data_IF_332367789553
#
_entry.id   IF_332367789553
#
_cell.length_a   1.000
_cell.length_b   1.000
_cell.length_c   1.000
_cell.angle_alpha   90.00
_cell.angle_beta   90.00
_cell.angle_gamma   90.00
#
_symmetry.space_group_name_H-M   'P 1'
#
loop_
_entity.id
_entity.type
_entity.pdbx_description
1 polymer ?
#
# COMPACT_ATOMS: atom_id res chain seq x y z
N UNK A 1 31.75 -13.35 -35.60
CA UNK A 1 30.85 -11.82 -34.62
C UNK A 1 29.55 -12.28 -34.37
N UNK A 2 29.19 -13.02 -35.29
CA UNK A 2 27.57 -13.34 -35.49
C UNK A 2 27.33 -14.54 -34.03
N UNK A 3 28.70 -15.23 -34.17
CA UNK A 3 28.44 -16.51 -32.77
C UNK A 3 28.47 -15.94 -31.32
N UNK A 4 28.91 -14.73 -30.75
CA UNK A 4 28.88 -14.06 -29.89
C UNK A 4 27.49 -13.35 -29.47
N UNK A 5 26.97 -12.75 -30.88
CA UNK A 5 25.24 -12.13 -30.62
C UNK A 5 24.64 -13.02 -30.11
N UNK A 6 24.57 -14.26 -30.97
CA UNK A 6 23.72 -15.95 -30.16
C UNK A 6 23.79 -16.44 -28.94
N UNK A 7 25.45 -16.50 -28.81
CA UNK A 7 25.68 -16.59 -27.43
C UNK A 7 25.38 -15.75 -26.12
N UNK A 8 25.20 -14.21 -26.26
CA UNK A 8 24.49 -13.17 -25.37
C UNK A 8 23.44 -13.20 -25.41
N UNK A 9 22.54 -13.50 -26.63
CA UNK A 9 21.12 -13.98 -26.74
C UNK A 9 20.34 -14.90 -25.94
N UNK A 10 21.18 -16.47 -25.48
CA UNK A 10 21.53 -17.54 -25.00
C UNK A 10 21.43 -17.29 -23.54
N UNK A 11 22.31 -16.65 -23.26
CA UNK A 11 22.50 -15.79 -21.77
C UNK A 11 21.69 -14.89 -21.20
N UNK A 12 21.06 -14.32 -21.80
CA UNK A 12 19.64 -13.48 -21.79
C UNK A 12 18.76 -14.05 -21.72
N UNK A 13 18.44 -15.07 -22.12
CA UNK A 13 17.19 -15.96 -22.45
C UNK A 13 17.34 -17.05 -21.15
N UNK A 14 18.19 -17.12 -20.46
CA UNK A 14 18.73 -17.77 -19.22
C UNK A 14 18.68 -17.30 -17.97
N UNK A 15 19.46 -16.04 -18.09
CA UNK A 15 19.50 -15.26 -16.85
C UNK A 15 18.13 -14.09 -16.56
N UNK A 16 17.46 -13.62 -17.64
CA UNK A 16 16.51 -12.63 -17.55
C UNK A 16 15.39 -13.26 -18.29
N UNK A 17 15.31 -14.23 -18.10
CA UNK A 17 13.86 -14.83 -19.28
C UNK A 17 13.24 -13.76 -20.42
N UNK A 18 14.10 -13.88 -21.29
CA UNK A 18 13.96 -12.50 -22.59
C UNK A 18 13.78 -13.49 -23.20
N UNK A 19 12.85 -14.08 -24.24
CA UNK A 19 12.57 -14.88 -25.35
C UNK A 19 14.11 -14.34 -26.36
N UNK A 20 14.54 -15.33 -26.65
CA UNK A 20 15.13 -14.87 -27.81
C UNK A 20 14.85 -14.51 -29.36
N UNK A 21 13.19 -15.52 -29.64
CA UNK A 21 12.17 -14.57 -30.76
C UNK A 21 11.94 -13.18 -30.47
N UNK A 22 11.79 -12.54 -29.74
CA UNK A 22 11.11 -11.72 -28.88
C UNK A 22 12.63 -10.67 -29.46
N UNK A 23 13.71 -10.86 -28.74
CA UNK A 23 14.87 -10.00 -29.06
C UNK A 23 15.37 -10.45 -30.77
N UNK A 24 14.96 -10.96 -31.34
CA UNK A 24 15.39 -11.13 -32.88
C UNK A 24 14.21 -10.14 -33.45
N UNK A 25 13.18 -10.51 -33.39
CA UNK A 25 12.37 -9.62 -33.70
C UNK A 25 12.31 -8.17 -33.88
N UNK A 26 12.92 -7.63 -32.38
CA UNK A 26 13.34 -6.36 -31.86
C UNK A 26 14.51 -5.83 -32.96
N UNK A 27 15.50 -7.00 -32.90
CA UNK A 27 16.35 -6.10 -33.73
C UNK A 27 16.38 -6.08 -34.96
N UNK A 28 15.36 -7.06 -35.82
CA UNK A 28 14.85 -6.31 -37.31
C UNK A 28 13.96 -5.74 -37.33
N UNK A 29 13.33 -5.31 -36.41
CA UNK A 29 12.39 -3.78 -36.85
C UNK A 29 13.45 -2.55 -36.64
N UNK A 30 14.53 -2.79 -35.71
CA UNK A 30 15.20 -1.96 -35.71
C UNK A 30 16.38 -1.79 -36.68
N UNK A 31 16.61 -2.73 -37.22
CA UNK A 31 17.00 -2.77 -38.59
C UNK A 31 16.73 -2.52 -39.74
N UNK A 32 15.07 -2.37 -39.62
CA UNK A 32 14.75 -2.24 -41.31
C UNK A 32 14.53 -0.15 -40.82
N UNK A 33 14.28 0.55 -39.49
CA UNK A 33 14.03 1.52 -39.15
C UNK A 33 15.75 2.27 -39.29
N UNK A 34 16.87 1.26 -39.21
CA UNK A 34 18.25 2.06 -39.94
C UNK A 34 18.18 2.29 -41.43
N UNK A 35 17.37 0.99 -41.95
CA UNK A 35 17.60 1.07 -43.27
C UNK A 35 16.40 2.48 -44.01
N UNK A 36 15.30 2.64 -43.11
CA UNK A 36 14.41 3.40 -43.17
C UNK A 36 15.15 4.82 -43.33
N UNK A 37 16.12 5.51 -42.30
CA UNK A 37 17.14 6.53 -41.70
C UNK A 37 18.01 6.97 -43.20
N UNK A 38 18.55 5.45 -43.60
CA UNK A 38 19.58 5.60 -44.08
C UNK A 38 18.99 5.94 -45.89
N UNK A 39 18.18 5.33 -46.26
CA UNK A 39 17.92 5.38 -47.66
C UNK A 39 16.98 6.35 -47.86
N UNK A 40 16.44 7.08 -46.80
CA UNK A 40 14.90 8.25 -47.11
C UNK A 40 13.57 7.49 -47.31
N UNK A 41 13.72 5.88 -47.79
CA UNK A 41 12.82 5.34 -48.23
C UNK A 41 13.12 4.08 -47.89
N UNK A 42 12.03 3.31 -47.49
CA UNK A 42 12.57 1.16 -47.08
C UNK A 42 11.25 0.60 -47.07
N UNK A 43 10.28 1.47 -47.97
CA UNK A 43 9.20 0.34 -47.88
C UNK A 43 9.18 -1.00 -48.69
N UNK A 44 10.12 -1.17 -49.09
CA UNK A 44 10.78 -1.93 -50.38
C UNK A 44 11.77 -3.54 -49.30
N UNK A 45 11.57 -2.76 -48.02
CA UNK A 45 13.36 -3.77 -47.58
C UNK A 45 12.80 -4.70 -46.60
N UNK A 46 13.01 -5.77 -46.66
CA UNK A 46 12.84 -6.75 -45.85
C UNK A 46 14.01 -7.77 -45.29
N UNK A 47 14.39 -7.35 -43.82
CA UNK A 47 15.32 -7.46 -42.81
C UNK A 47 15.15 -9.23 -42.38
N UNK A 48 15.72 -10.27 -42.37
CA UNK A 48 15.63 -11.41 -41.84
C UNK A 48 16.96 -11.84 -41.54
N UNK A 49 16.68 -12.66 -39.89
CA UNK A 49 17.72 -12.94 -39.03
C UNK A 49 17.71 -14.53 -39.40
N UNK A 50 18.86 -15.03 -39.10
CA UNK A 50 19.15 -17.00 -39.17
C UNK A 50 18.81 -16.76 -37.58
N UNK A 51 17.96 -17.67 -36.91
CA UNK A 51 17.98 -17.99 -35.53
C UNK A 51 19.09 -18.48 -35.12
N UNK A 52 19.99 -19.41 -36.27
CA UNK A 52 21.00 -20.43 -35.56
C UNK A 52 22.27 -19.71 -35.47
N UNK A 53 22.32 -19.34 -36.74
CA UNK A 53 23.75 -18.30 -37.44
C UNK A 53 24.08 -17.05 -36.78
N UNK A 54 22.43 -16.31 -36.45
CA UNK A 54 22.86 -14.93 -36.37
C UNK A 54 23.14 -13.97 -37.35
N UNK A 55 23.39 -14.59 -38.94
CA UNK A 55 23.71 -14.04 -39.85
C UNK A 55 22.43 -13.33 -40.67
N UNK A 56 22.39 -11.63 -40.81
CA UNK A 56 21.37 -11.10 -40.77
C UNK A 56 21.76 -10.82 -42.58
N UNK A 57 20.49 -11.04 -43.23
CA UNK A 57 20.72 -10.50 -44.39
C UNK A 57 19.33 -9.32 -44.78
N UNK A 58 19.78 -8.42 -45.67
CA UNK A 58 19.07 -7.39 -46.04
C UNK A 58 18.76 -7.38 -47.27
N UNK A 59 17.48 -7.32 -47.42
CA UNK A 59 16.92 -7.85 -49.04
C UNK A 59 15.94 -6.45 -49.52
N UNK A 60 16.30 -5.75 -50.60
CA UNK A 60 15.46 -4.71 -51.29
C UNK A 60 14.44 -5.34 -52.44
N UNK A 61 13.30 -5.19 -52.15
CA UNK A 61 12.36 -5.88 -53.05
C UNK A 61 12.31 -4.41 -54.33
N UNK A 62 12.94 -4.81 -55.37
CA UNK A 62 12.60 -3.79 -56.79
C UNK A 62 12.33 -4.26 -57.67
N UNK A 63 11.69 -3.07 -58.14
CA UNK A 63 10.29 -3.11 -59.40
C UNK A 63 11.28 -3.01 -60.25
N UNK A 64 11.57 -3.91 -61.56
CA UNK A 64 11.90 -3.88 -62.75
C UNK A 64 11.48 -3.24 -63.53
N UNK A 65 12.35 -2.08 -64.13
CA UNK A 65 12.23 -1.36 -65.08
C UNK A 65 13.20 -0.92 -66.21
N UNK A 66 12.46 -0.38 -67.28
CA UNK A 66 13.25 0.06 -68.65
C UNK A 66 14.21 0.99 -67.89
N UNK A 67 14.07 2.17 -67.76
CA UNK A 67 14.89 3.06 -67.27
C UNK A 67 14.78 3.72 -65.86
N UNK A 68 15.78 3.43 -64.54
CA UNK A 68 16.29 3.62 -63.41
C UNK A 68 15.46 5.28 -63.18
N UNK A 69 14.27 5.32 -62.48
CA UNK A 69 14.55 6.57 -61.76
C UNK A 69 14.69 6.69 -60.50
N UNK A 70 14.58 5.70 -59.75
CA UNK A 70 15.02 5.87 -58.62
C UNK A 70 15.74 4.24 -57.72
N UNK A 71 16.79 4.61 -57.81
CA UNK A 71 17.85 3.52 -57.99
C UNK A 71 17.33 2.75 -56.56
N UNK A 72 17.35 3.12 -55.88
CA UNK A 72 16.76 2.25 -54.20
C UNK A 72 15.33 1.38 -54.52
N UNK A 73 14.31 2.05 -55.29
CA UNK A 73 12.88 1.11 -55.30
C UNK A 73 13.17 0.77 -56.71
N UNK A 74 13.76 0.83 -57.77
CA UNK A 74 13.52 0.18 -59.32
C UNK A 74 15.54 -0.32 -59.44
N UNK A 75 15.20 -1.39 -60.46
CA UNK A 75 16.49 -2.26 -61.07
C UNK A 75 16.03 -2.16 -62.71
N UNK A 76 17.44 -1.93 -63.29
CA UNK A 76 17.17 -2.22 -64.79
C UNK A 76 16.39 -3.29 -65.07
N UNK A 77 15.88 -3.56 -66.35
CA UNK A 77 15.62 -5.26 -66.85
C UNK A 77 17.27 -6.04 -67.04
N UNK A 78 17.89 -5.28 -67.86
CA UNK A 78 19.48 -5.86 -67.73
C UNK A 78 20.26 -6.23 -67.00
N UNK A 79 19.87 -5.54 -65.66
CA UNK A 79 20.62 -6.14 -64.43
C UNK A 79 19.72 -7.01 -64.02
N UNK A 80 18.41 -7.28 -63.37
CA UNK A 80 17.58 -8.10 -63.33
C UNK A 80 17.95 -9.17 -63.73
N UNK A 81 17.98 -9.67 -65.30
CA UNK A 81 18.16 -10.61 -66.33
C UNK A 81 19.67 -11.07 -65.94
N UNK A 82 20.47 -10.54 -65.72
CA UNK A 82 21.72 -11.29 -65.00
C UNK A 82 22.04 -12.00 -64.31
N UNK A 83 20.99 -11.62 -63.15
CA UNK A 83 20.51 -12.29 -62.05
C UNK A 83 19.86 -13.80 -62.35
N UNK A 84 18.52 -13.61 -63.16
CA UNK A 84 17.86 -14.71 -63.52
C UNK A 84 17.50 -13.91 -64.68
N UNK A 85 17.76 -14.96 -65.68
CA UNK A 85 16.77 -14.76 -67.22
C UNK A 85 15.21 -14.53 -67.57
N UNK A 86 14.45 -15.11 -66.49
CA UNK A 86 13.09 -15.34 -66.69
C UNK A 86 12.71 -13.53 -66.16
N UNK A 87 13.11 -12.60 -65.44
CA UNK A 87 12.56 -11.56 -65.22
C UNK A 87 12.06 -10.64 -66.28
N UNK A 88 10.95 -9.96 -66.43
CA UNK A 88 10.41 -9.70 -66.98
C UNK A 88 9.56 -7.56 -66.94
N UNK A 89 9.25 -7.17 -67.68
CA UNK A 89 8.72 -5.27 -66.75
C UNK A 89 8.05 -5.37 -65.89
N UNK A 90 8.39 -4.58 -64.70
CA UNK A 90 7.22 -5.08 -63.32
C UNK A 90 7.59 -5.79 -62.71
N UNK A 91 8.47 -6.80 -62.68
CA UNK A 91 8.61 -7.74 -61.79
C UNK A 91 9.30 -7.16 -60.44
N UNK A 92 9.46 -7.74 -59.21
CA UNK A 92 9.98 -7.34 -57.88
C UNK A 92 10.85 -8.43 -58.28
N UNK A 93 12.15 -7.61 -58.04
CA UNK A 93 13.52 -8.92 -57.75
C UNK A 93 13.91 -8.33 -56.48
N UNK A 94 14.38 -9.42 -55.65
CA UNK A 94 14.81 -9.18 -54.52
C UNK A 94 16.73 -9.05 -54.40
N UNK A 95 17.03 -8.19 -54.25
CA UNK A 95 18.64 -7.39 -54.24
C UNK A 95 18.82 -7.40 -53.12
N UNK A 96 19.89 -8.25 -52.52
CA UNK A 96 20.93 -8.13 -51.38
C UNK A 96 21.58 -6.96 -51.40
N UNK A 97 21.43 -6.39 -50.39
CA UNK A 97 22.18 -5.42 -50.01
C UNK A 97 23.59 -5.18 -49.37
N UNK A 98 24.78 -5.44 -49.84
CA UNK A 98 25.83 -5.81 -48.95
C UNK A 98 26.45 -4.73 -48.94
N UNK A 99 26.68 -3.69 -48.05
CA UNK A 99 27.74 -2.54 -47.63
C UNK A 99 28.08 -3.05 -46.32
N UNK A 100 29.55 -2.83 -46.28
CA UNK A 100 30.20 -2.42 -45.07
C UNK A 100 29.95 -1.77 -43.79
N UNK A 101 29.41 -0.75 -44.56
CA UNK A 101 28.73 0.39 -43.82
C UNK A 101 27.64 -0.01 -42.56
N UNK A 102 26.67 -0.67 -43.39
CA UNK A 102 25.41 -1.22 -43.10
C UNK A 102 25.90 -2.33 -42.08
N UNK A 103 26.77 -2.87 -42.36
CA UNK A 103 26.92 -4.11 -41.64
C UNK A 103 27.16 -3.95 -40.10
N UNK A 104 28.45 -2.77 -40.03
CA UNK A 104 28.36 -1.64 -38.64
C UNK A 104 27.40 -1.04 -37.56
N UNK A 105 26.61 -0.10 -38.63
CA UNK A 105 25.74 0.27 -38.16
C UNK A 105 24.52 -0.82 -37.64
N UNK A 106 24.22 -1.70 -38.59
CA UNK A 106 23.34 -3.05 -37.73
C UNK A 106 23.69 -3.33 -36.78
N UNK A 107 25.24 -3.64 -36.41
CA UNK A 107 25.72 -4.15 -35.42
C UNK A 107 25.84 -3.50 -33.66
N UNK A 108 25.50 -2.12 -34.14
CA UNK A 108 25.28 -0.83 -33.43
C UNK A 108 23.89 -0.93 -32.88
N UNK A 109 23.12 -1.04 -33.70
CA UNK A 109 21.71 -0.84 -33.54
C UNK A 109 21.48 -2.11 -33.30
N UNK A 110 21.54 -3.67 -33.25
CA UNK A 110 21.13 -4.91 -32.48
C UNK A 110 21.72 -4.59 -30.71
N UNK A 111 23.13 -3.71 -31.16
CA UNK A 111 23.49 -4.05 -29.28
C UNK A 111 22.54 -3.17 -28.17
N UNK A 112 21.90 -1.79 -29.48
CA UNK A 112 21.11 -1.06 -28.25
C UNK A 112 19.94 -1.42 -28.11
N UNK A 113 19.22 -1.90 -29.31
CA UNK A 113 17.88 -2.58 -28.91
C UNK A 113 18.18 -3.52 -28.08
N UNK A 114 19.06 -4.80 -27.95
CA UNK A 114 19.05 -5.33 -27.11
C UNK A 114 19.16 -4.79 -25.31
N UNK A 115 19.96 -3.60 -25.05
CA UNK A 115 20.26 -3.25 -24.06
C UNK A 115 19.25 -2.11 -24.02
N UNK A 116 18.28 -2.18 -24.87
CA UNK A 116 16.76 -1.36 -24.49
C UNK A 116 15.67 -2.28 -24.05
N UNK A 117 15.53 -3.77 -24.50
CA UNK A 117 15.00 -4.61 -24.08
C UNK A 117 15.30 -5.01 -23.30
N UNK A 118 16.81 -4.95 -22.25
CA UNK A 118 17.09 -5.49 -21.10
C UNK A 118 16.23 -4.60 -20.20
N UNK A 119 16.50 -3.31 -20.25
CA UNK A 119 16.12 -2.53 -19.74
C UNK A 119 14.42 -2.43 -19.66
N UNK A 120 13.95 -2.64 -20.72
CA UNK A 120 12.13 -2.83 -20.47
C UNK A 120 11.87 -3.81 -19.65
N UNK A 121 12.36 -4.92 -19.89
CA UNK A 121 11.99 -6.07 -18.97
C UNK A 121 12.61 -5.93 -17.64
N UNK A 122 13.81 -5.54 -17.33
CA UNK A 122 13.98 -5.19 -15.41
C UNK A 122 12.50 -4.09 -15.38
N UNK A 123 12.87 -3.35 -15.74
CA UNK A 123 11.44 -2.26 -15.12
C UNK A 123 10.28 -3.29 -15.11
N UNK A 124 9.67 -3.93 -16.26
CA UNK A 124 8.53 -4.76 -15.83
C UNK A 124 8.77 -5.53 -14.67
N UNK A 125 9.68 -6.45 -14.33
CA UNK A 125 10.19 -6.55 -13.12
C UNK A 125 10.01 -6.29 -12.23
N UNK A 126 10.53 -5.12 -12.21
CA UNK A 126 10.63 -3.69 -11.03
C UNK A 126 9.18 -3.77 -10.67
N UNK A 127 8.06 -3.13 -11.88
CA UNK A 127 6.71 -3.01 -11.81
C UNK A 127 6.27 -3.90 -10.75
N UNK A 128 6.42 -5.26 -11.42
CA UNK A 128 5.70 -6.00 -10.93
C UNK A 128 6.00 -6.58 -9.53
N UNK A 129 7.05 -6.29 -9.13
CA UNK A 129 7.60 -6.84 -7.58
C UNK A 129 7.32 -5.60 -6.91
N UNK A 130 6.84 -4.09 -7.18
CA UNK A 130 6.71 -3.09 -6.60
C UNK A 130 4.83 -3.18 -6.26
N UNK A 131 4.41 -3.24 -7.76
CA UNK A 131 2.75 -3.49 -7.14
C UNK A 131 2.32 -4.96 -6.31
N UNK A 132 2.98 -5.44 -6.31
CA UNK A 132 2.27 -6.56 -5.43
C UNK A 132 2.44 -6.30 -3.60
N UNK A 133 3.42 -5.04 -3.81
CA UNK A 133 3.11 -4.50 -2.26
C UNK A 133 2.40 -3.00 -2.10
N UNK A 134 1.81 -2.76 -3.36
CA UNK A 134 0.33 -2.23 -3.17
C UNK A 134 -0.45 -2.04 -2.13
N UNK A 135 -0.78 -0.73 -1.45
CA UNK A 135 -1.52 -1.13 -0.39
C UNK A 135 -1.43 -1.91 0.75
N UNK A 136 0.38 -2.02 0.94
CA UNK A 136 0.97 -2.37 1.98
C UNK A 136 2.35 -1.33 2.88
N UNK A 137 2.63 -1.66 3.46
CA UNK A 137 3.70 -0.82 4.34
C UNK A 137 5.18 -1.21 4.36
N UNK A 138 6.07 -0.85 3.51
CA UNK A 138 7.04 -0.96 3.14
C UNK A 138 8.38 -0.21 3.98
N UNK A 139 9.54 -0.70 4.66
CA UNK A 139 10.66 0.27 5.24
C UNK A 139 11.55 0.65 4.16
N UNK A 140 11.86 2.08 3.70
CA UNK A 140 12.66 2.70 3.01
C UNK A 140 13.85 3.48 4.06
N UNK A 141 14.76 4.08 3.21
CA UNK A 141 15.98 4.58 3.63
C UNK A 141 15.61 6.19 2.57
N UNK A 142 15.41 6.95 3.65
CA UNK A 142 15.19 8.76 2.81
C UNK A 142 16.85 9.31 2.19
N UNK A 143 16.50 9.65 1.45
CA UNK A 143 18.07 9.82 0.47
C UNK A 143 18.02 11.12 0.73
N UNK A 144 16.71 12.43 -0.05
CA UNK A 144 17.41 13.41 0.17
C UNK A 144 15.87 14.37 -0.48
N UNK A 145 15.68 15.55 -0.30
CA UNK A 145 14.65 16.58 -0.24
C UNK A 145 14.50 16.61 -1.83
N UNK A 146 13.55 16.24 -2.50
CA UNK A 146 13.21 16.90 -4.13
C UNK A 146 11.92 18.20 -3.92
N UNK A 147 12.36 19.39 -4.44
CA UNK A 147 12.04 20.29 -3.66
C UNK A 147 11.04 20.10 -2.26
N UNK A 148 9.40 20.00 -1.95
CA UNK A 148 8.68 19.72 -1.08
C UNK A 148 8.62 18.18 -1.04
N UNK A 149 9.04 17.42 -1.87
CA UNK A 149 8.76 15.87 -1.70
C UNK A 149 10.15 15.56 -1.24
N UNK A 150 9.75 14.27 -0.46
CA UNK A 150 11.11 13.23 -0.14
C UNK A 150 11.12 12.41 -1.29
N UNK A 151 12.20 12.24 -1.27
CA UNK A 151 13.17 10.56 -1.95
C UNK A 151 13.34 9.98 -1.11
N UNK A 152 12.60 8.23 -0.93
CA UNK A 152 12.76 7.76 -0.52
C UNK A 152 13.42 6.20 -1.21
N UNK A 153 14.51 5.78 -0.56
CA UNK A 153 14.94 4.41 -1.31
C UNK A 153 14.04 3.11 -0.81
N UNK A 154 13.52 2.55 -1.63
CA UNK A 154 13.32 1.27 -1.37
C UNK A 154 14.07 -0.18 -1.40
N UNK A 155 14.97 -0.45 -1.89
CA UNK A 155 16.11 -0.76 -2.11
C UNK A 155 16.64 -0.33 -3.90
N UNK A 156 15.71 -1.24 -4.63
CA UNK A 156 16.24 -1.08 -6.46
C UNK A 156 15.55 0.03 -6.81
N UNK A 157 14.47 0.61 -6.11
CA UNK A 157 13.35 1.62 -6.78
C UNK A 157 13.61 2.68 -5.49
N UNK A 158 13.15 4.27 -6.27
CA UNK A 158 12.85 5.73 -5.15
C UNK A 158 11.83 5.84 -5.36
N UNK A 159 11.58 5.78 -4.27
CA UNK A 159 9.38 6.31 -3.92
C UNK A 159 9.62 7.80 -3.78
N UNK A 160 8.10 8.19 -3.79
CA UNK A 160 8.26 9.54 -4.11
C UNK A 160 7.18 9.84 -2.63
N UNK A 161 7.31 10.33 -1.70
CA UNK A 161 6.48 10.84 -0.72
C UNK A 161 6.47 12.55 -1.27
N UNK A 162 5.13 12.63 -1.32
CA UNK A 162 4.46 14.10 -1.84
C UNK A 162 4.58 15.09 -0.55
N UNK A 163 4.66 16.58 -0.75
CA UNK A 163 4.69 17.41 0.43
C UNK A 163 3.09 17.02 1.03
N UNK A 164 1.68 16.55 0.56
CA UNK A 164 0.32 16.22 0.98
C UNK A 164 0.30 15.22 1.63
N UNK A 165 1.42 14.00 1.93
CA UNK A 165 1.40 12.82 1.88
C UNK A 165 2.78 12.81 3.15
N UNK A 166 3.00 14.01 3.37
CA UNK A 166 4.07 13.89 4.83
C UNK A 166 3.34 14.52 5.60
N UNK A 167 3.62 13.75 7.08
CA UNK A 167 3.28 14.50 8.04
C UNK A 167 3.28 16.03 9.16
N UNK A 168 2.73 16.57 9.00
CA UNK A 168 3.16 18.07 9.63
C UNK A 168 4.22 18.13 10.62
N UNK A 169 5.09 19.01 10.21
CA UNK A 169 6.18 19.19 11.23
C UNK A 169 7.15 17.38 11.57
N UNK A 170 7.05 16.44 10.93
CA UNK A 170 7.90 15.43 10.74
C UNK A 170 8.92 15.79 9.83
N UNK A 171 10.14 15.67 10.24
CA UNK A 171 11.23 16.02 9.30
C UNK A 171 12.00 14.63 9.21
N UNK A 172 12.78 14.37 8.17
CA UNK A 172 12.99 13.37 7.42
C UNK A 172 14.51 13.94 7.04
N UNK A 173 15.46 12.95 8.08
CA UNK A 173 17.21 12.75 7.95
C UNK A 173 17.49 12.05 6.64
N UNK A 174 18.67 12.36 6.04
CA UNK A 174 19.13 11.46 5.40
C UNK A 174 19.73 10.46 5.96
N UNK A 175 19.62 9.18 5.34
CA UNK A 175 19.80 8.05 5.65
C UNK A 175 19.16 7.51 6.75
N UNK A 176 18.10 8.17 7.63
CA UNK A 176 17.14 7.51 8.27
C UNK A 176 16.13 6.25 7.42
N UNK A 177 15.88 5.44 8.28
CA UNK A 177 14.68 4.61 7.96
C UNK A 177 13.37 4.75 8.38
N UNK A 178 12.63 4.90 7.19
CA UNK A 178 10.95 5.24 7.27
C UNK A 178 10.17 4.35 7.42
N UNK A 179 8.96 3.73 8.01
CA UNK A 179 7.68 3.05 7.42
C UNK A 179 7.46 3.92 6.49
N UNK A 180 6.51 3.58 5.42
CA UNK A 180 5.69 4.12 4.56
C UNK A 180 4.94 2.96 3.76
N UNK A 181 3.52 3.83 3.74
CA UNK A 181 2.30 2.75 3.16
C UNK A 181 2.13 3.15 1.56
N UNK A 182 2.90 2.48 0.75
CA UNK A 182 2.45 2.72 -0.51
C UNK A 182 1.01 2.81 -1.10
N UNK A 183 1.07 4.35 -1.59
CA UNK A 183 -0.70 4.36 -2.03
C UNK A 183 -0.58 3.71 -3.60
N UNK A 184 0.26 3.95 -4.52
CA UNK A 184 0.17 3.49 -6.06
C UNK A 184 1.55 3.47 -6.36
N UNK A 185 1.48 2.12 -7.43
CA UNK A 185 2.67 1.91 -8.09
C UNK A 185 2.53 2.40 -9.68
N UNK A 186 2.91 3.23 -10.29
CA UNK A 186 2.67 3.64 -11.81
C UNK A 186 3.38 3.08 -12.84
N UNK A 187 3.76 2.65 -13.71
CA UNK A 187 4.71 2.10 -14.88
C UNK A 187 4.87 3.71 -15.53
N UNK A 188 6.00 4.07 -15.81
CA UNK A 188 6.36 4.66 -16.75
C UNK A 188 7.45 4.61 -17.25
N UNK A 189 8.02 5.30 -18.16
CA UNK A 189 8.83 5.06 -19.47
C UNK A 189 10.15 5.21 -19.07
N UNK A 190 10.29 6.14 -17.76
CA UNK A 190 11.70 5.73 -17.23
C UNK A 190 11.88 4.55 -16.08
N UNK A 191 11.06 4.02 -15.80
CA UNK A 191 10.81 2.52 -14.53
C UNK A 191 9.37 3.19 -13.76
N UNK A 192 9.10 1.67 -13.05
CA UNK A 192 8.32 2.33 -11.62
C UNK A 192 8.26 3.73 -11.19
N UNK A 193 7.24 4.05 -10.62
CA UNK A 193 7.34 5.34 -10.08
C UNK A 193 6.30 4.82 -8.83
N UNK A 194 6.64 4.78 -7.55
CA UNK A 194 5.92 4.41 -6.51
C UNK A 194 5.97 5.34 -5.43
N UNK A 195 4.59 5.40 -5.26
CA UNK A 195 3.58 6.85 -4.55
C UNK A 195 3.71 6.19 -3.08
N UNK A 196 3.91 6.86 -2.29
CA UNK A 196 4.48 6.60 -0.60
C UNK A 196 3.43 7.88 0.22
N UNK A 197 2.81 7.10 1.28
CA UNK A 197 2.32 8.21 2.39
C UNK A 197 2.83 7.98 3.37
N UNK A 198 2.48 9.00 4.47
CA UNK A 198 2.73 9.14 5.66
C UNK A 198 1.32 9.17 6.68
N UNK A 199 0.84 9.73 5.53
CA UNK A 199 -0.89 10.03 6.30
C UNK A 199 -1.86 9.42 6.40
N UNK A 200 -1.66 8.29 5.65
CA UNK A 200 -3.06 7.26 5.40
C UNK A 200 -3.32 6.49 6.45
N UNK A 201 -4.31 6.73 6.70
CA UNK A 201 -5.06 5.56 8.35
C UNK A 201 -4.59 4.07 7.63
N UNK A 202 -4.43 3.48 6.47
CA UNK A 202 -3.79 2.13 6.52
C UNK A 202 -2.59 1.79 7.01
N UNK A 203 -1.44 3.03 7.15
CA UNK A 203 -0.44 2.92 7.49
C UNK A 203 -0.51 2.60 9.18
N UNK A 204 -1.24 2.99 9.99
CA UNK A 204 -1.70 3.01 10.99
C UNK A 204 -2.32 0.81 11.54
N UNK A 205 -3.10 0.69 10.51
CA UNK A 205 -3.15 -0.52 10.41
C UNK A 205 -2.61 -1.81 10.44
N UNK A 206 -1.55 -1.85 9.15
CA UNK A 206 -0.32 -2.00 8.90
C UNK A 206 0.43 -2.40 10.05
N UNK A 207 0.71 -1.11 10.87
CA UNK A 207 1.76 -0.87 12.00
C UNK A 207 1.53 -2.12 12.85
N UNK A 208 -0.06 -1.93 13.06
CA UNK A 208 -0.82 -3.18 14.00
C UNK A 208 -0.60 -4.68 13.79
N UNK A 209 -0.84 -4.71 12.38
CA UNK A 209 -0.89 -6.11 11.81
C UNK A 209 0.83 -6.53 11.75
N UNK A 210 1.56 -5.96 12.08
CA UNK A 210 3.51 -5.95 11.95
C UNK A 210 3.66 -6.48 13.37
N UNK A 211 3.04 -5.74 14.26
CA UNK A 211 3.33 -5.85 15.57
C UNK A 211 2.56 -6.54 16.82
N UNK A 212 1.42 -6.66 16.42
CA UNK A 212 0.23 -7.39 17.04
C UNK A 212 -0.02 -9.11 16.42
N UNK A 213 0.40 -10.05 16.78
CA UNK A 213 0.21 -11.27 16.23
C UNK A 213 -1.18 -11.45 16.41
N UNK A 214 -1.91 -11.28 16.82
CA UNK A 214 -3.23 -11.52 17.43
C UNK A 214 -4.44 -10.60 15.62
N UNK A 215 -3.68 -9.37 15.28
CA UNK A 215 -4.51 -8.95 14.32
C UNK A 215 -4.05 -9.21 13.22
N UNK A 216 -2.55 -9.93 13.33
CA UNK A 216 -2.18 -10.78 11.57
C UNK A 216 -2.29 -11.88 11.62
N UNK A 217 -3.39 -12.69 12.32
CA UNK A 217 -4.24 -13.95 12.54
C UNK A 217 -5.38 -13.75 12.40
N UNK A 218 -6.13 -12.30 12.23
CA UNK A 218 -7.11 -12.18 12.12
C UNK A 218 -8.57 -12.60 13.12
N UNK A 219 -7.56 -12.92 14.51
CA UNK A 219 -8.33 -13.09 15.91
C UNK A 219 -8.80 -11.95 16.67
N UNK A 220 -7.85 -10.48 16.41
CA UNK A 220 -8.36 -9.18 16.51
C UNK A 220 -8.76 -8.73 15.21
N UNK A 221 -9.79 -8.17 15.13
CA UNK A 221 -9.96 -7.09 14.31
C UNK A 221 -10.45 -5.36 14.26
N UNK A 222 -9.49 -4.97 13.36
CA UNK A 222 -9.63 -3.47 13.39
C UNK A 222 -10.63 -3.23 12.75
N UNK A 223 -12.21 -2.78 13.09
CA UNK A 223 -13.08 -2.48 12.61
C UNK A 223 -13.05 -1.14 11.49
N UNK A 224 -12.70 -0.14 12.11
CA UNK A 224 -12.73 1.50 11.64
C UNK A 224 -11.26 1.92 12.28
N UNK A 225 -10.74 3.22 11.53
CA UNK A 225 -9.59 4.17 12.24
C UNK A 225 -10.17 5.62 11.39
N UNK A 226 -10.08 6.34 12.30
CA UNK A 226 -9.90 7.62 12.21
C UNK A 226 -8.73 8.33 12.45
N UNK A 227 -8.17 9.06 11.58
CA UNK A 227 -6.54 9.74 11.78
C UNK A 227 -6.43 10.95 11.47
N UNK A 228 -6.13 11.66 12.64
CA UNK A 228 -5.16 13.16 12.23
C UNK A 228 -3.79 12.99 12.42
N UNK A 229 -3.11 12.42 11.07
CA UNK A 229 -1.88 12.34 11.31
C UNK A 229 -0.67 13.33 10.96
N UNK A 230 -0.16 13.05 12.58
CA UNK A 230 1.36 13.84 13.46
C UNK A 230 0.49 14.03 14.49
N UNK A 231 -1.01 13.86 14.95
CA UNK A 231 -1.56 14.34 16.20
C UNK A 231 -2.26 13.29 17.27
N UNK A 232 -3.28 12.53 16.25
CA UNK A 232 -4.15 11.76 17.11
C UNK A 232 -4.79 10.62 15.92
N UNK A 233 -5.05 9.30 16.82
CA UNK A 233 -5.32 8.33 16.04
C UNK A 233 -6.81 7.77 16.66
N UNK A 234 -7.83 7.46 16.34
CA UNK A 234 -8.50 6.52 16.80
C UNK A 234 -9.19 5.31 16.88
N UNK A 235 -9.12 4.15 16.71
CA UNK A 235 -9.29 3.29 15.95
C UNK A 235 -10.04 1.93 16.99
N UNK A 236 -10.87 1.55 16.08
CA UNK A 236 -11.96 0.59 16.76
C UNK A 236 -11.50 -0.45 16.45
N UNK A 237 -11.42 -1.88 17.68
CA UNK A 237 -10.68 -3.21 17.29
C UNK A 237 -12.08 -4.56 18.39
N UNK A 238 -12.12 -5.21 17.41
CA UNK A 238 -13.42 -6.40 18.04
C UNK A 238 -12.11 -7.43 18.03
N UNK A 239 -12.64 -8.44 18.90
CA UNK A 239 -12.29 -10.09 19.30
C UNK A 239 -13.27 -10.91 18.51
N UNK A 240 -13.05 -12.07 17.50
CA UNK A 240 -13.67 -12.63 17.16
C UNK A 240 -13.63 -13.88 18.13
N UNK A 241 -12.64 -14.22 19.19
CA UNK A 241 -11.99 -14.99 20.34
C UNK A 241 -13.04 -14.02 21.54
N UNK A 242 -14.07 -14.74 22.33
CA UNK A 242 -14.95 -14.36 23.41
C UNK A 242 -13.39 -14.25 24.97
N UNK A 243 -12.80 -15.25 24.74
CA UNK A 243 -11.23 -15.40 25.75
C UNK A 243 -10.33 -14.10 25.10
N UNK A 244 -10.51 -13.50 24.25
CA UNK A 244 -9.19 -12.62 23.70
C UNK A 244 -9.46 -11.32 24.00
N UNK A 245 -9.21 -10.45 24.29
CA UNK A 245 -9.44 -9.35 25.25
C UNK A 245 -8.73 -8.04 23.96
N UNK A 246 -9.90 -7.36 22.78
CA UNK A 246 -9.29 -6.64 21.78
C UNK A 246 -8.22 -5.51 22.15
N UNK A 247 -8.81 -4.87 22.93
CA UNK A 247 -7.86 -3.65 23.90
C UNK A 247 -6.64 -4.08 24.04
N UNK A 248 -6.52 -4.73 25.11
CA UNK A 248 -5.42 -6.02 25.81
C UNK A 248 -4.48 -6.28 25.21
N UNK A 249 -4.84 -6.71 23.90
CA UNK A 249 -4.01 -7.07 22.92
C UNK A 249 -2.76 -6.37 21.81
N UNK A 250 -3.95 -5.26 21.90
CA UNK A 250 -3.78 -4.16 21.06
C UNK A 250 -2.23 -3.29 21.67
N UNK A 251 -3.11 -3.20 22.86
CA UNK A 251 -2.29 -2.46 23.80
C UNK A 251 -0.83 -3.16 24.45
N UNK A 252 -0.82 -4.19 24.50
CA UNK A 252 0.31 -5.03 25.15
C UNK A 252 0.57 -4.77 26.62
N UNK A 253 1.65 -5.56 27.21
CA UNK A 253 1.72 -5.54 28.49
C UNK A 253 2.31 -3.45 28.72
N UNK A 254 1.57 -3.56 29.82
CA UNK A 254 2.13 -1.63 30.01
C UNK A 254 2.15 -0.70 28.81
N UNK A 255 1.28 -0.93 27.80
CA UNK A 255 0.97 -0.19 26.75
C UNK A 255 2.04 -0.41 25.48
N UNK A 256 3.17 -1.88 25.64
CA UNK A 256 4.00 -2.13 25.04
C UNK A 256 4.02 -1.91 23.14
N UNK A 257 3.07 -2.38 23.33
CA UNK A 257 2.92 -2.73 21.22
C UNK A 257 2.48 -1.13 20.88
N UNK A 258 1.22 -0.72 21.55
CA UNK A 258 1.27 0.74 21.18
C UNK A 258 1.57 1.61 21.23
N UNK A 259 2.68 1.51 22.19
CA UNK A 259 3.49 2.55 22.10
C UNK A 259 4.95 2.26 21.32
N UNK A 260 5.44 1.13 20.57
CA UNK A 260 6.20 0.77 19.31
C UNK A 260 5.31 1.43 18.45
N UNK A 261 4.15 1.06 18.22
CA UNK A 261 3.50 1.91 16.98
C UNK A 261 3.67 3.66 16.92
N UNK A 262 3.38 3.86 17.90
CA UNK A 262 3.36 5.51 18.51
C UNK A 262 4.50 6.07 18.49
N UNK A 263 6.11 5.18 18.10
CA UNK A 263 7.13 5.64 18.27
C UNK A 263 7.54 5.91 16.60
N UNK A 264 7.04 4.80 15.72
CA UNK A 264 7.03 4.64 14.63
C UNK A 264 6.45 5.86 13.84
N UNK A 265 5.44 6.41 14.79
CA UNK A 265 4.47 7.81 14.25
C UNK A 265 5.28 8.72 14.79
N UNK A 266 6.43 8.60 15.27
CA UNK A 266 6.97 10.07 15.84
C UNK A 266 6.10 10.98 17.01
N UNK A 267 5.12 10.33 18.03
CA UNK A 267 4.33 10.13 19.14
C UNK A 267 3.30 10.93 18.87
N UNK A 268 2.79 10.39 17.78
CA UNK A 268 0.98 10.14 17.24
C UNK A 268 0.65 9.64 18.37
N UNK A 269 -0.43 10.40 19.29
CA UNK A 269 -1.14 9.55 19.63
C UNK A 269 -2.27 8.73 19.50
N UNK A 270 -2.44 7.47 20.00
CA UNK A 270 -3.75 6.44 19.57
C UNK A 270 -4.18 5.64 20.57
N UNK A 271 -5.25 6.00 20.87
CA UNK A 271 -6.53 5.57 21.81
C UNK A 271 -7.36 4.69 20.56
N UNK A 272 -7.24 3.17 21.43
CA UNK A 272 -7.50 1.89 20.92
C UNK A 272 -9.17 2.15 21.78
N UNK A 273 -10.55 1.21 20.74
CA UNK A 273 -11.48 1.62 21.37
C UNK A 273 -12.16 0.03 20.92
N UNK A 274 -12.97 -0.26 21.91
CA UNK A 274 -13.85 -1.54 21.61
C UNK A 274 -14.66 -1.18 20.56
N UNK A 275 -14.68 -1.57 19.72
CA UNK A 275 -15.82 -1.96 18.61
C UNK A 275 -17.47 -2.94 19.89
N UNK A 276 -18.32 -1.56 19.54
CA UNK A 276 -19.67 -2.67 19.41
C UNK A 276 -20.35 -2.13 17.78
N UNK A 277 -21.43 -3.56 18.05
CA UNK A 277 -22.47 -3.56 16.94
C UNK A 277 -23.78 -2.45 17.41
N UNK A 278 -23.55 -2.32 18.82
CA UNK A 278 -24.58 -1.14 18.95
C UNK A 278 -23.79 0.70 18.86
N UNK A 279 -25.11 1.23 18.15
CA UNK A 279 -24.33 2.61 17.95
C UNK A 279 -24.07 2.98 18.98
N UNK A 280 -24.91 3.31 20.20
CA UNK A 280 -24.85 3.94 20.74
C UNK A 280 -23.81 3.65 21.85
N UNK A 281 -23.16 2.35 22.13
CA UNK A 281 -22.24 1.77 22.96
C UNK A 281 -21.13 2.18 22.22
N UNK A 282 -20.94 1.96 20.56
CA UNK A 282 -19.85 2.19 20.08
C UNK A 282 -19.33 4.07 20.06
N UNK A 283 -20.28 4.89 20.13
CA UNK A 283 -20.25 6.42 20.15
C UNK A 283 -20.06 6.83 21.08
N UNK A 284 -20.45 6.26 22.33
CA UNK A 284 -19.58 6.36 24.00
C UNK A 284 -18.67 6.15 23.99
N UNK A 285 -18.28 4.84 23.84
CA UNK A 285 -16.30 3.97 23.74
C UNK A 285 -15.57 5.61 22.67
N UNK A 286 -16.09 5.25 21.70
CA UNK A 286 -15.31 6.09 20.39
C UNK A 286 -15.21 8.15 21.15
N UNK A 287 -15.55 8.52 22.53
CA UNK A 287 -15.63 9.67 23.37
C UNK A 287 -14.38 9.71 24.36
N UNK A 288 -14.15 8.27 24.78
CA UNK A 288 -13.25 8.20 25.59
C UNK A 288 -11.95 8.91 25.59
N UNK A 289 -11.30 9.91 26.44
CA UNK A 289 -10.95 9.27 27.96
C UNK A 289 -12.62 9.81 28.42
N UNK A 290 -13.39 11.01 27.88
CA UNK A 290 -14.74 11.64 28.36
C UNK A 290 -15.41 10.16 28.74
N UNK A 291 -16.14 10.46 29.67
CA UNK A 291 -16.94 9.85 30.24
C UNK A 291 -18.47 10.48 30.13
N UNK A 292 -19.50 9.44 29.10
CA UNK A 292 -21.04 9.75 28.97
C UNK A 292 -22.07 9.21 29.90
N UNK A 293 -23.06 10.46 30.03
CA UNK A 293 -23.97 10.07 30.72
C UNK A 293 -25.20 8.97 29.75
N UNK A 294 -25.12 9.57 28.57
CA UNK A 294 -26.38 9.27 27.71
C UNK A 294 -25.91 9.32 26.55
N UNK A 295 -26.14 8.46 25.37
CA UNK A 295 -26.14 8.46 23.79
C UNK A 295 -27.38 8.23 23.47
N UNK A 296 -28.47 8.99 22.98
CA UNK A 296 -29.29 8.59 21.92
C UNK A 296 -28.95 8.68 20.21
N UNK A 297 -28.74 7.74 19.79
CA UNK A 297 -27.78 7.61 18.31
C UNK A 297 -29.37 7.09 17.64
N UNK A 298 -29.75 7.92 16.54
CA UNK A 298 -30.81 7.66 15.30
C UNK A 298 -29.40 6.79 14.13
N UNK A 299 -29.91 5.26 14.26
CA UNK A 299 -29.13 4.91 12.61
C UNK A 299 -29.47 5.01 11.15
N UNK A 300 -30.30 5.44 11.15
CA UNK A 300 -31.26 6.25 9.81
C UNK A 300 -30.81 7.17 9.38
N UNK A 301 -31.01 7.99 10.22
CA UNK A 301 -30.32 9.87 9.78
C UNK A 301 -28.68 9.99 10.39
N UNK A 302 -28.09 9.06 10.52
CA UNK A 302 -26.67 8.75 11.34
C UNK A 302 -26.37 10.24 12.02
N UNK A 303 -27.38 10.31 13.09
CA UNK A 303 -27.12 11.31 13.81
C UNK A 303 -27.27 10.84 15.46
N UNK A 304 -26.11 11.13 15.98
CA UNK A 304 -26.39 10.84 17.77
C UNK A 304 -25.62 11.64 18.57
N UNK A 305 -27.50 12.15 19.89
CA UNK A 305 -27.31 13.29 20.58
C UNK A 305 -26.39 12.74 22.09
N UNK A 306 -25.35 13.18 22.10
CA UNK A 306 -24.93 12.78 23.37
C UNK A 306 -24.51 13.68 24.85
N UNK A 307 -25.06 13.03 25.81
CA UNK A 307 -24.96 14.00 27.25
C UNK A 307 -23.97 13.48 27.89
N UNK A 308 -22.87 14.22 27.95
CA UNK A 308 -21.88 14.46 29.19
C UNK A 308 -22.15 15.33 30.84
N UNK A 309 -21.21 14.97 31.45
CA UNK A 309 -21.40 15.47 33.03
C UNK A 309 -20.61 17.42 32.12
N UNK A 310 -21.17 18.43 33.06
CA UNK A 310 -20.40 19.46 32.60
C UNK A 310 -19.26 20.04 33.10
N UNK A 311 -18.00 18.80 33.99
CA UNK A 311 -17.09 19.40 33.70
C UNK A 311 -16.42 18.17 33.11
N UNK A 312 -16.84 17.22 31.96
CA UNK A 312 -16.31 16.84 30.92
C UNK A 312 -16.70 17.14 29.64
N UNK A 313 -17.46 17.98 29.18
CA UNK A 313 -17.71 18.60 27.86
C UNK A 313 -16.42 18.83 27.37
N UNK A 314 -15.21 19.87 28.02
CA UNK A 314 -14.16 19.93 27.15
C UNK A 314 -13.56 18.94 26.86
N UNK A 315 -13.56 17.87 27.66
CA UNK A 315 -12.61 16.84 27.33
C UNK A 315 -13.53 16.13 26.29
N UNK A 316 -14.60 16.26 26.15
CA UNK A 316 -15.56 15.57 25.45
C UNK A 316 -15.24 16.04 24.01
N UNK A 317 -15.39 17.25 23.64
CA UNK A 317 -15.10 18.16 22.58
C UNK A 317 -13.58 17.69 22.21
N UNK A 318 -12.44 17.96 22.95
CA UNK A 318 -11.14 18.06 22.70
C UNK A 318 -10.71 19.22 22.56
N UNK A 319 -9.65 19.22 22.40
CA UNK A 319 -8.89 20.45 21.62
C UNK A 319 -8.90 20.85 20.34
N UNK A 320 -9.73 21.93 19.99
CA UNK A 320 -9.96 22.30 18.50
C UNK A 320 -11.19 21.30 17.92
N UNK A 321 -11.84 20.78 19.43
CA UNK A 321 -12.76 19.57 18.77
C UNK A 321 -12.67 18.31 17.99
N UNK A 322 -10.92 17.93 18.38
CA UNK A 322 -10.10 17.02 17.98
C UNK A 322 -11.39 15.39 18.40
N UNK A 323 -11.32 15.27 19.45
CA UNK A 323 -11.91 14.15 20.29
C UNK A 323 -13.35 13.95 19.66
N UNK A 324 -13.78 15.03 19.60
CA UNK A 324 -15.70 14.75 18.36
C UNK A 324 -15.23 14.99 17.25
N UNK A 325 -14.52 15.31 16.70
CA UNK A 325 -14.44 15.22 15.18
C UNK A 325 -13.71 13.76 14.82
N UNK A 326 -12.89 12.84 15.81
CA UNK A 326 -12.14 11.61 15.56
C UNK A 326 -13.23 10.94 15.45
N UNK A 327 -14.01 10.67 16.64
CA UNK A 327 -15.00 10.17 17.38
C UNK A 327 -16.48 9.63 16.40
N UNK A 328 -16.68 11.19 15.41
CA UNK A 328 -17.39 11.45 14.47
C UNK A 328 -17.08 11.03 12.97
N UNK A 329 -16.06 10.46 13.04
CA UNK A 329 -15.34 9.86 11.83
C UNK A 329 -15.02 8.51 11.94
N UNK A 330 -14.70 7.93 13.56
CA UNK A 330 -14.59 6.55 13.59
C UNK A 330 -15.93 5.62 13.63
N UNK A 331 -17.14 6.42 14.18
CA UNK A 331 -18.28 5.67 13.67
C UNK A 331 -19.34 6.07 12.63
N UNK A 332 -18.69 7.15 11.72
CA UNK A 332 -19.32 7.58 10.91
C UNK A 332 -20.81 7.98 11.33
N UNK A 333 -21.26 8.52 12.47
CA UNK A 333 -22.09 9.35 13.05
C UNK A 333 -22.12 11.13 13.28
N UNK A 334 -23.16 11.77 12.61
CA UNK A 334 -22.87 12.90 13.00
C UNK A 334 -23.45 13.31 14.64
N UNK A 335 -21.94 14.04 15.65
CA UNK A 335 -22.30 13.45 17.05
C UNK A 335 -22.49 15.25 17.63
N UNK A 336 -23.59 15.55 17.81
CA UNK A 336 -24.02 16.60 18.87
C UNK A 336 -23.70 16.54 20.63
N UNK A 337 -22.98 16.47 21.26
CA UNK A 337 -22.43 16.48 22.35
C UNK A 337 -23.09 18.00 23.30
N UNK A 338 -23.80 17.66 24.20
CA UNK A 338 -24.61 18.62 25.54
C UNK A 338 -23.55 18.39 26.47
N UNK A 339 -23.71 19.58 27.53
CA UNK A 339 -23.55 19.12 28.94
C UNK A 339 -25.18 18.82 29.38
N UNK A 340 -24.69 18.25 30.31
CA UNK A 340 -25.68 17.98 31.60
C UNK A 340 -26.75 19.14 31.96
N UNK A 341 -26.03 20.29 32.09
CA UNK A 341 -27.05 21.58 32.27
C UNK A 341 -27.73 22.10 30.76
N UNK A 342 -26.95 21.99 29.74
CA UNK A 342 -27.76 22.45 28.07
C UNK A 342 -28.24 21.59 28.00
N UNK A 343 -28.20 19.88 28.47
CA UNK A 343 -29.15 19.56 27.74
C UNK A 343 -30.87 19.31 28.58
N UNK A 344 -30.72 19.61 30.12
CA UNK A 344 -31.87 20.31 30.73
C UNK A 344 -32.19 21.46 30.01
N UNK A 345 -31.66 22.59 30.00
CA UNK A 345 -32.16 23.71 29.12
C UNK A 345 -33.07 23.80 27.98
N UNK A 346 -32.16 22.73 27.41
CA UNK A 346 -32.85 22.07 26.10
C UNK A 346 -33.85 21.08 25.78
N UNK A 347 -34.86 21.07 27.08
CA UNK A 347 -35.52 19.59 27.18
C UNK A 347 -35.23 18.22 26.06
N UNK A 348 -34.02 18.03 26.45
CA UNK A 348 -33.65 16.91 25.70
C UNK A 348 -33.16 15.73 27.10
N UNK A 349 -33.61 16.23 28.19
CA UNK A 349 -33.42 15.38 29.50
C UNK A 349 -34.69 14.44 30.01
N UNK A 350 -35.68 14.95 29.64
CA UNK A 350 -37.22 14.25 29.88
C UNK A 350 -37.04 12.92 29.29
N UNK A 351 -36.06 12.59 28.05
CA UNK A 351 -36.28 11.35 27.44
C UNK A 351 -35.48 10.27 28.06
N UNK A 352 -34.53 10.80 29.14
CA UNK A 352 -33.70 10.02 30.16
C UNK A 352 -33.90 9.20 31.65
N UNK A 353 -35.53 10.63 31.62
CA UNK A 353 -35.58 9.72 33.10
C UNK A 353 -36.96 8.61 33.07
N UNK A 354 -37.36 8.68 31.66
CA UNK A 354 -38.54 7.43 31.21
C UNK A 354 -37.70 5.95 31.30
N UNK A 355 -36.04 5.83 30.33
CA UNK A 355 -35.31 4.62 30.83
C UNK A 355 -35.35 4.15 32.07
N UNK A 356 -34.51 5.08 33.14
CA UNK A 356 -34.41 4.57 34.40
C UNK A 356 -35.66 4.26 35.41
N UNK A 357 -36.75 4.62 35.42
CA UNK A 357 -37.79 4.28 36.08
C UNK A 357 -38.80 3.07 35.36
N UNK A 358 -38.14 2.76 34.24
CA UNK A 358 -38.16 0.75 33.63
C UNK A 358 -37.84 0.10 34.61
N UNK A 359 -36.51 0.46 34.92
CA UNK A 359 -35.40 -0.92 35.48
C UNK A 359 -35.35 -0.80 36.77
N UNK A 360 -36.32 0.23 37.36
CA UNK A 360 -36.33 -0.40 39.38
C UNK A 360 -37.52 -0.63 39.50
N UNK A 361 -38.73 -0.89 38.97
CA UNK A 361 -39.88 -1.40 39.41
C UNK A 361 -39.68 -2.81 39.17
N UNK A 362 -38.53 -3.71 39.31
CA UNK A 362 -38.21 -4.88 39.61
C UNK A 362 -38.13 -5.62 41.41
N UNK A 363 -38.43 -5.50 42.30
CA UNK A 363 -38.33 -6.65 43.37
C UNK A 363 -37.66 -5.96 44.73
N UNK A 364 -39.09 -5.24 45.37
CA UNK A 364 -38.94 -4.81 46.73
C UNK A 364 -39.39 -5.90 47.24
N UNK A 365 -39.69 -7.19 46.80
CA UNK A 365 -41.05 -8.26 47.91
C UNK A 365 -40.34 -9.59 47.86
N UNK A 366 -38.75 -9.42 48.63
CA UNK A 366 -38.14 -10.17 48.75
C UNK A 366 -37.30 -10.50 49.62
N UNK A 367 -37.45 -9.62 50.41
CA UNK A 367 -36.14 -9.38 51.19
C UNK A 367 -36.45 -9.18 52.64
N UNK A 368 -37.98 -10.06 53.25
CA UNK A 368 -38.51 -9.80 54.79
C UNK A 368 -38.97 -11.81 54.80
N UNK A 369 -37.69 -12.17 54.57
CA UNK A 369 -38.00 -13.80 55.12
C UNK A 369 -36.60 -14.83 55.20
N UNK A 370 -35.19 -14.27 56.17
CA UNK A 370 -34.40 -15.07 56.34
C UNK A 370 -33.50 -14.39 57.15
N UNK A 371 -34.04 -14.05 58.72
CA UNK A 371 -33.13 -13.52 60.02
C UNK A 371 -33.96 -14.07 60.76
N UNK A 372 -33.67 -15.56 61.21
CA UNK A 372 -34.22 -16.55 62.44
C UNK A 372 -33.00 -17.27 61.79
N UNK A 373 -32.13 -17.41 62.74
CA UNK A 373 -31.25 -18.56 63.29
C UNK A 373 -29.65 -19.40 63.00
N UNK A 374 -29.27 -18.72 63.70
CA UNK A 374 -27.72 -19.46 64.26
C UNK A 374 -27.23 -18.44 65.22
N UNK A 375 -27.61 -17.72 66.46
CA UNK A 375 -26.59 -18.05 67.56
C UNK A 375 -26.52 -19.45 68.35
N UNK A 376 -25.49 -19.52 68.61
CA UNK A 376 -24.86 -20.76 69.69
C UNK A 376 -23.94 -21.83 68.68
N UNK A 377 -22.52 -21.28 68.73
CA UNK A 377 -21.92 -22.22 70.04
C UNK A 377 -20.40 -21.89 69.73
N UNK A 378 -20.00 -21.21 71.16
CA UNK A 378 -18.76 -21.15 71.23
C UNK A 378 -17.94 -22.13 71.66
N UNK A 379 -17.31 -22.69 71.76
CA UNK A 379 -16.15 -23.39 72.51
C UNK A 379 -14.98 -23.30 72.41
N UNK A 380 -14.62 -22.69 73.44
CA UNK A 380 -12.66 -22.52 73.93
C UNK A 380 -12.17 -23.73 73.84
N UNK A 381 -11.09 -24.06 73.18
CA UNK A 381 -9.84 -24.92 73.45
C UNK A 381 -9.18 -25.17 72.30
N UNK A 382 -7.68 -24.38 72.52
CA UNK A 382 -6.46 -25.08 72.75
C UNK A 382 -5.18 -24.07 72.17
N UNK A 383 -4.79 -23.23 73.30
CA UNK A 383 -3.82 -22.83 73.70
C UNK A 383 -2.71 -23.64 73.49
N UNK A 384 -1.41 -24.21 73.03
CA UNK A 384 0.05 -24.07 73.20
C UNK A 384 0.99 -24.38 72.29
N UNK A 385 1.62 -24.10 72.65
CA UNK A 385 3.44 -24.16 72.20
C UNK A 385 3.60 -24.44 70.71
N UNK A 386 4.56 -24.28 70.07
CA UNK A 386 5.68 -23.53 70.84
C UNK A 386 7.22 -23.23 69.47
N UNK A 387 7.17 -22.18 69.65
CA UNK A 387 8.99 -21.80 69.37
C UNK A 387 9.67 -22.90 69.02
N UNK A 388 10.28 -22.69 68.49
CA UNK A 388 11.72 -22.95 67.90
C UNK A 388 12.37 -23.53 66.57
N UNK A 389 13.67 -22.79 66.24
CA UNK A 389 14.76 -23.15 65.58
C UNK A 389 14.84 -22.77 63.94
N UNK A 390 15.29 -22.21 63.56
CA UNK A 390 17.20 -21.64 63.56
C UNK A 390 17.49 -21.71 62.68
N UNK A 391 18.46 -21.03 62.08
CA UNK A 391 19.83 -20.97 60.91
C UNK A 391 20.10 -22.23 60.44
N UNK A 392 21.02 -21.85 59.29
CA UNK A 392 21.72 -22.21 58.46
C UNK A 392 21.42 -23.29 56.99
N UNK A 393 21.09 -22.64 56.17
CA UNK A 393 22.91 -22.45 55.52
C UNK A 393 22.55 -21.84 53.83
#
# INVERSE_FOLDING_TARGET
>A
MNTELMEALEVLEKEKNISKDTLLEAIEQSLIQACKNHFGKADNVKVSINAQTGDFKVVAEKTVVDLVQDPIMEIALSDAKRADSRYELGDIVPVEIKSKEFGRIATQNAKNVILQKIREEERKVLFDQYFEKEHDVVTGVVQRYVGRNVSINLGKVDALLTENEQVKGEKFEPTQRVKVYVLEVKNTTKGPKVMVSRTHPELVKRLFESEVSEVAEGIVEIKSIAREAGSRTKMAVWSNDPNVDAGGACGGMNGSRVNAVVNELNGEKIDIITWDENPALLIENALSPAKVISVMADPEEKTAKVIVPDYQLSLAIGKEGQNARLAARLTGFKIDIKSETQAREAGDFDYVEEEYEEEDNYDESAAEEETISAEENFDENDVETAEKAGDEE
#
